data_IF_923824771215
#
_entry.id   IF_923824771215
#
_cell.length_a   1.000
_cell.length_b   1.000
_cell.length_c   1.000
_cell.angle_alpha   90.00
_cell.angle_beta   90.00
_cell.angle_gamma   90.00
#
_symmetry.space_group_name_H-M   'P 1'
#
loop_
_entity.id
_entity.type
_entity.pdbx_description
1 polymer ?
#
# COMPACT_ATOMS: atom_id res chain seq x y z
N UNK A 1 -9.59 8.86 -66.59
CA UNK A 1 -10.87 8.20 -65.43
C UNK A 1 -10.29 6.77 -64.57
N UNK A 2 -9.30 7.24 -63.70
CA UNK A 2 -8.80 6.21 -63.24
C UNK A 2 -10.25 5.36 -62.12
N UNK A 3 -10.19 4.32 -62.12
CA UNK A 3 -10.67 3.32 -61.30
C UNK A 3 -10.23 1.92 -61.08
N UNK A 4 -8.90 2.58 -60.01
CA UNK A 4 -8.47 1.48 -59.54
C UNK A 4 -9.01 0.80 -58.45
N UNK A 5 -9.30 -0.49 -57.63
CA UNK A 5 -9.55 -1.33 -56.57
C UNK A 5 -8.88 -2.73 -56.82
N UNK A 6 -7.85 -3.00 -55.77
CA UNK A 6 -7.51 -3.69 -55.33
C UNK A 6 -8.23 -4.39 -54.18
N UNK A 7 -8.13 -5.44 -54.04
CA UNK A 7 -8.91 -6.38 -52.73
C UNK A 7 -7.38 -7.20 -52.20
N UNK A 8 -6.77 -6.17 -51.34
CA UNK A 8 -5.70 -7.00 -50.60
C UNK A 8 -6.31 -7.07 -49.13
N UNK A 9 -6.65 -8.45 -48.62
CA UNK A 9 -7.40 -8.69 -47.46
C UNK A 9 -5.98 -8.77 -46.90
N UNK A 10 -6.11 -7.55 -45.73
CA UNK A 10 -4.70 -8.02 -44.97
C UNK A 10 -5.82 -9.19 -43.20
N UNK A 11 -5.05 -9.74 -42.91
CA UNK A 11 -4.71 -10.69 -42.18
C UNK A 11 -4.81 -10.03 -40.71
N UNK A 12 -5.97 -10.33 -40.22
CA UNK A 12 -5.91 -9.52 -38.72
C UNK A 12 -4.84 -10.93 -37.70
N UNK A 13 -4.27 -10.05 -37.36
CA UNK A 13 -3.50 -10.58 -36.10
C UNK A 13 -4.02 -10.34 -34.35
N UNK A 14 -3.92 -11.58 -33.78
CA UNK A 14 -4.75 -11.59 -33.24
C UNK A 14 -3.82 -11.03 -31.79
N UNK A 15 -4.04 -10.43 -31.41
CA UNK A 15 -3.68 -9.76 -30.02
C UNK A 15 -3.90 -10.65 -28.91
N UNK A 16 -2.93 -11.12 -28.68
CA UNK A 16 -2.70 -12.00 -27.27
C UNK A 16 -2.28 -10.76 -26.24
N UNK A 17 -3.68 -11.08 -25.40
CA UNK A 17 -3.22 -10.59 -23.93
C UNK A 17 -2.22 -10.98 -22.69
N UNK A 18 -1.30 -10.17 -22.56
CA UNK A 18 -0.68 -10.62 -21.29
C UNK A 18 -1.41 -11.15 -20.20
N UNK A 19 -0.82 -11.85 -19.50
CA UNK A 19 -1.38 -12.47 -18.75
C UNK A 19 -1.69 -11.32 -17.35
N UNK A 20 -2.66 -11.24 -17.12
CA UNK A 20 -3.32 -10.18 -16.17
C UNK A 20 -2.99 -11.17 -15.11
N UNK A 21 -2.10 -10.21 -14.27
CA UNK A 21 -1.31 -10.06 -13.15
C UNK A 21 -2.11 -9.85 -12.21
N UNK A 22 -3.27 -10.58 -11.59
CA UNK A 22 -3.87 -11.01 -10.80
C UNK A 22 -3.47 -10.72 -9.52
N UNK A 23 -2.89 -9.69 -8.78
CA UNK A 23 -2.24 -8.98 -7.74
C UNK A 23 -3.51 -9.66 -6.46
N UNK A 24 -2.79 -10.44 -5.52
CA UNK A 24 -3.42 -11.00 -4.26
C UNK A 24 -4.15 -10.42 -3.76
N UNK A 25 -3.88 -8.67 -3.68
CA UNK A 25 -5.24 -8.08 -2.76
C UNK A 25 -6.24 -7.80 -3.53
N UNK A 26 -6.52 -8.30 -4.07
CA UNK A 26 -8.13 -8.54 -4.79
C UNK A 26 -9.19 -8.63 -3.48
N UNK A 27 -9.39 -7.94 -3.07
CA UNK A 27 -10.46 -7.72 -1.95
C UNK A 27 -11.76 -8.41 -2.79
N UNK A 28 -12.19 -9.80 -1.79
CA UNK A 28 -13.06 -10.60 -2.33
C UNK A 28 -14.32 -9.86 -3.25
N UNK A 29 -15.77 -10.30 -3.39
CA UNK A 29 -16.76 -9.83 -3.82
C UNK A 29 -16.96 -8.92 -3.38
N UNK A 30 -16.56 -8.23 -2.02
CA UNK A 30 -17.37 -7.41 -1.54
C UNK A 30 -16.10 -6.05 -2.35
N UNK A 31 -16.35 -5.17 -3.12
CA UNK A 31 -15.81 -3.56 -3.29
C UNK A 31 -16.70 -3.51 -2.14
N UNK A 32 -15.73 -2.75 -1.23
CA UNK A 32 -16.16 -1.88 -0.15
C UNK A 32 -16.46 -0.46 -0.38
N UNK A 33 -17.95 -0.25 -0.32
CA UNK A 33 -18.23 1.29 -1.39
C UNK A 33 -17.57 2.41 -0.38
N UNK A 34 -16.72 2.67 0.58
CA UNK A 34 -16.24 3.17 1.57
C UNK A 34 -14.59 3.60 1.87
N UNK A 35 -14.51 4.17 2.58
CA UNK A 35 -13.17 4.98 2.67
C UNK A 35 -12.45 3.92 3.62
N UNK A 36 -11.11 3.30 3.10
CA UNK A 36 -10.31 2.20 3.66
C UNK A 36 -9.11 3.31 3.90
N UNK A 37 -8.27 3.06 4.77
CA UNK A 37 -6.90 3.22 4.51
C UNK A 37 -5.76 2.51 4.77
N UNK A 38 -4.48 2.77 4.27
CA UNK A 38 -3.38 1.61 4.44
C UNK A 38 -2.36 2.19 4.79
N UNK A 39 -2.27 1.48 5.96
CA UNK A 39 -1.16 1.17 7.22
C UNK A 39 0.31 0.58 6.57
N UNK A 40 1.65 1.64 6.23
CA UNK A 40 2.68 1.11 6.39
C UNK A 40 3.69 1.36 7.17
N UNK A 41 4.29 0.78 7.74
CA UNK A 41 5.64 0.05 8.59
C UNK A 41 6.54 -0.12 7.67
N UNK A 42 7.78 0.65 7.94
CA UNK A 42 9.09 0.74 7.63
C UNK A 42 9.78 0.25 8.80
N UNK A 43 10.22 -1.10 8.93
CA UNK A 43 11.60 -0.90 9.93
C UNK A 43 12.93 -0.56 9.60
N UNK A 44 13.38 0.84 9.53
CA UNK A 44 14.78 1.13 9.13
C UNK A 44 16.17 0.09 10.01
N UNK A 45 17.36 0.42 9.36
CA UNK A 45 18.34 -0.16 9.94
C UNK A 45 18.83 0.66 11.11
N UNK A 46 18.99 0.64 12.63
CA UNK A 46 19.30 1.30 13.56
C UNK A 46 20.32 2.46 13.04
N UNK A 47 21.04 2.23 12.25
CA UNK A 47 22.35 3.20 11.77
C UNK A 47 22.11 4.19 10.80
N UNK A 48 20.52 3.95 10.20
CA UNK A 48 20.10 4.80 9.27
C UNK A 48 19.17 5.75 9.39
N UNK A 49 18.24 5.68 11.01
CA UNK A 49 17.13 6.49 10.82
C UNK A 49 17.40 7.58 10.13
N UNK A 50 18.36 8.38 11.01
CA UNK A 50 18.25 9.92 10.97
C UNK A 50 18.38 9.97 9.38
N UNK A 51 19.43 9.52 8.55
CA UNK A 51 19.58 10.30 6.93
C UNK A 51 18.25 9.54 6.16
N UNK A 52 17.38 8.43 7.02
CA UNK A 52 16.01 8.17 6.06
C UNK A 52 14.99 9.28 6.57
N UNK A 53 15.08 10.04 7.70
CA UNK A 53 14.28 10.94 7.70
C UNK A 53 14.41 12.03 7.03
N UNK A 54 15.61 12.37 7.22
CA UNK A 54 16.21 13.77 6.68
C UNK A 54 15.53 13.46 5.17
N UNK A 55 16.00 12.52 4.26
CA UNK A 55 15.54 12.05 2.35
C UNK A 55 14.09 11.91 2.93
N UNK A 56 13.57 11.65 3.94
CA UNK A 56 12.17 11.53 3.67
C UNK A 56 11.52 13.32 3.72
N UNK A 57 12.10 14.13 4.87
CA UNK A 57 11.40 14.91 5.34
C UNK A 57 11.46 15.96 3.92
N UNK A 58 12.73 16.09 3.10
CA UNK A 58 13.13 16.32 1.91
C UNK A 58 11.85 15.91 0.55
N UNK A 59 11.55 14.74 0.31
CA UNK A 59 11.28 14.18 -0.60
C UNK A 59 9.46 13.53 0.10
N UNK A 60 8.98 14.29 1.29
CA UNK A 60 7.46 13.70 1.70
C UNK A 60 6.34 14.23 0.05
N UNK A 61 7.00 15.14 -0.12
CA UNK A 61 5.83 16.46 -1.31
C UNK A 61 6.01 15.38 -2.28
N UNK A 62 7.16 14.81 -2.61
CA UNK A 62 6.82 13.96 -4.18
C UNK A 62 6.45 12.18 -3.44
N UNK A 63 6.36 11.66 -3.14
CA UNK A 63 5.91 10.23 -2.45
C UNK A 63 4.32 10.60 -2.11
N UNK A 64 3.90 11.49 -1.68
CA UNK A 64 2.55 11.78 -1.53
C UNK A 64 1.72 12.20 -3.05
N UNK A 65 2.51 13.11 -3.88
CA UNK A 65 1.93 13.29 -4.98
C UNK A 65 0.33 12.50 -5.75
N UNK A 66 0.43 11.57 -5.45
CA UNK A 66 -0.77 10.26 -5.91
C UNK A 66 -1.03 9.53 -5.23
N UNK A 67 -0.75 10.14 -3.52
CA UNK A 67 -1.42 8.89 -2.23
C UNK A 67 -1.46 10.10 -1.26
N UNK A 68 -2.75 10.41 -0.97
CA UNK A 68 -2.67 11.48 0.04
C UNK A 68 -2.41 11.10 1.51
N UNK A 69 -1.45 11.72 2.06
CA UNK A 69 -0.63 11.06 3.82
C UNK A 69 -1.89 11.82 4.75
N UNK A 70 -2.62 10.60 5.25
CA UNK A 70 -3.15 10.82 6.65
C UNK A 70 -2.43 11.22 8.01
N UNK A 71 -1.10 10.75 8.49
CA UNK A 71 -0.03 11.01 8.93
C UNK A 71 1.06 10.17 8.84
N UNK A 72 1.87 10.63 9.81
CA UNK A 72 2.97 9.97 9.96
C UNK A 72 3.71 9.81 11.29
N UNK A 73 4.29 9.22 11.85
CA UNK A 73 4.73 9.00 13.29
C UNK A 73 5.88 7.91 13.51
N UNK A 74 6.70 7.85 14.06
CA UNK A 74 8.07 7.68 14.30
C UNK A 74 7.81 6.93 16.08
N UNK A 75 8.56 5.58 16.23
CA UNK A 75 7.73 4.84 17.48
C UNK A 75 8.79 5.02 18.00
N UNK A 76 8.71 5.98 19.44
CA UNK A 76 9.12 6.22 20.27
C UNK A 76 9.75 5.08 21.42
N UNK A 77 8.34 4.54 21.70
CA UNK A 77 8.66 3.35 22.71
C UNK A 77 7.27 2.44 21.87
N UNK A 78 7.75 0.91 22.58
CA UNK A 78 6.86 -0.36 22.17
C UNK A 78 6.71 -0.71 20.41
N UNK A 79 7.70 -0.48 20.06
CA UNK A 79 8.28 -1.25 18.67
C UNK A 79 8.17 -2.88 18.96
N UNK A 80 8.25 -3.43 17.83
CA UNK A 80 8.17 -4.90 17.66
C UNK A 80 8.96 -5.65 18.59
N UNK A 81 8.33 -6.05 19.55
CA UNK A 81 9.44 -6.85 20.71
C UNK A 81 9.34 -8.52 19.90
N UNK A 82 10.35 -8.49 19.86
CA UNK A 82 10.46 -10.06 18.82
C UNK A 82 9.88 -11.44 19.58
N UNK A 83 8.56 -11.50 18.94
CA UNK A 83 6.95 -12.63 18.98
C UNK A 83 7.84 -13.65 18.44
N UNK A 84 8.63 -14.41 18.95
CA UNK A 84 9.96 -15.62 18.99
C UNK A 84 9.27 -17.15 18.21
N UNK A 85 9.15 -16.99 17.25
CA UNK A 85 8.64 -17.93 15.87
C UNK A 85 8.29 -19.37 16.48
N UNK A 86 9.56 -20.01 17.43
CA UNK A 86 8.92 -20.63 18.26
C UNK A 86 8.26 -21.26 19.08
N UNK A 87 8.14 -20.15 19.72
CA UNK A 87 6.70 -20.39 20.70
C UNK A 87 5.42 -19.96 19.63
N UNK A 88 5.59 -19.38 18.42
CA UNK A 88 4.20 -19.37 17.72
C UNK A 88 3.90 -21.25 17.08
N UNK A 89 5.11 -21.42 16.23
CA UNK A 89 4.87 -22.48 15.94
C UNK A 89 4.35 -23.75 16.68
N UNK A 90 4.62 -23.84 18.04
CA UNK A 90 4.35 -24.36 19.20
C UNK A 90 2.36 -24.81 19.05
N UNK A 91 1.87 -22.89 19.36
CA UNK A 91 0.87 -22.26 19.39
C UNK A 91 -0.23 -22.72 17.78
N UNK A 92 0.62 -22.67 16.93
CA UNK A 92 -0.16 -22.64 15.54
C UNK A 92 0.00 -24.13 15.36
N UNK A 93 0.44 -25.34 16.11
CA UNK A 93 0.50 -26.69 15.91
C UNK A 93 -0.61 -27.72 16.63
N UNK A 94 -0.90 -26.66 18.11
CA UNK A 94 -2.29 -26.69 18.30
C UNK A 94 -3.93 -26.15 17.50
N UNK A 95 -3.48 -25.75 16.54
CA UNK A 95 -4.42 -24.82 16.13
C UNK A 95 -5.45 -25.18 14.73
N UNK A 96 -5.53 -26.35 14.09
CA UNK A 96 -4.62 -26.46 12.85
C UNK A 96 -6.62 -26.96 12.22
N UNK A 97 -7.62 -25.86 12.70
CA UNK A 97 -8.68 -25.59 11.76
C UNK A 97 -8.63 -24.20 11.32
N UNK A 98 -8.88 -23.60 10.69
CA UNK A 98 -8.72 -22.09 10.72
C UNK A 98 -9.86 -21.07 11.02
N UNK A 99 -9.39 -20.51 12.23
CA UNK A 99 -10.13 -19.88 13.59
C UNK A 99 -9.63 -18.92 13.66
N UNK A 100 -8.97 -18.27 12.72
CA UNK A 100 -7.54 -16.97 13.18
C UNK A 100 -8.09 -15.93 12.42
N UNK A 101 -8.78 -14.96 12.54
CA UNK A 101 -8.65 -13.27 12.04
C UNK A 101 -7.80 -12.82 12.67
N UNK A 102 -6.30 -12.65 12.31
CA UNK A 102 -5.33 -11.59 12.98
C UNK A 102 -5.84 -10.20 13.06
N UNK A 103 -6.57 -9.89 13.94
CA UNK A 103 -6.92 -8.72 14.61
C UNK A 103 -5.79 -7.74 14.96
N UNK A 104 -5.30 -6.78 13.99
CA UNK A 104 -4.42 -6.09 15.04
C UNK A 104 -5.24 -4.46 15.37
N UNK A 105 -5.32 -4.16 16.83
CA UNK A 105 -6.28 -3.63 16.93
C UNK A 105 -5.17 -2.03 17.33
N UNK A 106 -4.78 -0.94 16.42
CA UNK A 106 -4.05 0.34 16.73
C UNK A 106 -5.12 1.22 16.95
N UNK A 107 -5.46 1.53 18.16
CA UNK A 107 -6.17 2.75 18.32
C UNK A 107 -4.95 4.20 18.57
N UNK A 108 -5.32 4.93 17.30
CA UNK A 108 -4.92 6.15 17.84
C UNK A 108 -5.71 7.03 18.83
N UNK A 109 -4.70 7.92 19.34
CA UNK A 109 -5.25 8.41 20.46
C UNK A 109 -5.04 9.96 20.89
N UNK A 110 -5.46 10.89 19.40
CA UNK A 110 -4.94 12.16 19.82
C UNK A 110 -5.06 12.86 20.81
N UNK A 111 -4.61 13.49 21.48
CA UNK A 111 -5.09 14.26 22.23
C UNK A 111 -5.74 15.89 21.89
N UNK A 112 -5.42 15.52 20.72
CA UNK A 112 -6.56 16.66 19.95
C UNK A 112 -7.93 16.35 19.33
N UNK A 113 -8.29 16.90 18.12
CA UNK A 113 -8.95 16.55 17.37
C UNK A 113 -8.52 16.29 16.32
N UNK A 114 -8.50 15.00 15.47
CA UNK A 114 -8.93 14.67 14.42
C UNK A 114 -9.88 15.28 12.51
N UNK A 115 -9.11 15.70 11.52
CA UNK A 115 -9.71 15.76 10.70
C UNK A 115 -9.61 14.80 9.94
N UNK A 116 -10.68 14.37 9.18
CA UNK A 116 -11.20 13.60 7.86
C UNK A 116 -10.45 14.52 6.90
N UNK A 117 -9.48 12.98 6.16
CA UNK A 117 -8.88 13.48 4.73
C UNK A 117 -10.02 14.18 3.63
N UNK A 118 -9.37 15.32 3.10
CA UNK A 118 -10.21 15.95 1.90
C UNK A 118 -10.94 14.74 0.92
N UNK A 119 -10.24 14.16 0.67
CA UNK A 119 -10.67 13.10 -0.24
C UNK A 119 -11.33 11.37 0.19
N UNK A 120 -12.43 10.85 0.00
CA UNK A 120 -12.59 9.24 -0.04
C UNK A 120 -11.88 8.50 -1.02
N UNK A 121 -11.08 7.41 -0.77
CA UNK A 121 -10.64 6.80 -1.01
C UNK A 121 -11.24 5.55 -1.38
N UNK A 122 -11.24 4.90 -2.48
CA UNK A 122 -11.42 3.40 -3.02
C UNK A 122 -10.69 2.36 -3.85
N UNK A 123 -10.75 1.24 -3.90
CA UNK A 123 -9.79 0.33 -4.31
C UNK A 123 -9.40 0.39 -5.75
N UNK A 124 -10.05 1.15 -6.82
CA UNK A 124 -9.35 1.60 -7.93
C UNK A 124 -8.61 2.74 -8.08
N UNK A 125 -9.00 4.02 -6.88
CA UNK A 125 -7.86 5.20 -7.13
C UNK A 125 -7.03 4.90 -6.28
N UNK A 126 -6.40 4.20 -5.75
CA UNK A 126 -5.35 3.36 -4.80
C UNK A 126 -4.67 2.44 -5.92
N UNK A 127 -5.37 1.86 -6.69
CA UNK A 127 -4.85 1.20 -7.61
C UNK A 127 -4.34 1.93 -8.70
N UNK A 128 -4.70 3.05 -9.17
CA UNK A 128 -4.86 4.25 -9.86
C UNK A 128 -3.16 4.45 -9.59
N UNK A 129 -3.41 5.06 -8.13
CA UNK A 129 -2.66 5.94 -7.73
C UNK A 129 -1.10 5.67 -7.15
N UNK A 130 -1.34 4.01 -7.31
CA UNK A 130 0.33 3.03 -7.56
C UNK A 130 0.53 3.11 -8.49
N UNK A 131 -0.10 3.28 -9.44
CA UNK A 131 0.23 2.86 -10.90
C UNK A 131 1.18 4.52 -11.36
N UNK A 132 0.44 5.43 -11.33
CA UNK A 132 1.14 6.63 -11.21
C UNK A 132 2.27 6.82 -10.21
N UNK A 133 2.44 6.08 -9.09
CA UNK A 133 3.61 6.17 -8.22
C UNK A 133 5.01 5.41 -9.21
N UNK A 134 4.47 4.11 -10.02
CA UNK A 134 5.44 3.16 -10.39
C UNK A 134 5.83 3.72 -11.38
N UNK A 135 5.10 4.48 -12.45
CA UNK A 135 5.96 5.26 -13.58
C UNK A 135 6.25 6.47 -12.89
N UNK A 136 6.01 7.95 -12.23
CA UNK A 136 6.74 8.80 -11.82
C UNK A 136 8.76 8.94 -11.72
N UNK A 137 9.22 8.84 -12.33
CA UNK A 137 10.65 8.88 -12.26
C UNK A 137 11.24 9.49 -10.95
N UNK A 138 10.43 10.43 -10.26
CA UNK A 138 10.35 11.07 -9.36
C UNK A 138 10.23 10.60 -7.90
N UNK A 139 9.51 10.11 -7.89
CA UNK A 139 9.17 9.09 -6.72
C UNK A 139 9.72 7.48 -6.53
N UNK A 140 10.26 7.03 -7.75
CA UNK A 140 11.51 5.96 -8.18
C UNK A 140 12.42 6.20 -7.75
N UNK A 141 13.03 7.55 -8.14
CA UNK A 141 14.29 7.90 -7.70
C UNK A 141 13.96 8.14 -6.07
N UNK A 142 13.26 8.80 -5.61
CA UNK A 142 13.10 8.89 -4.03
C UNK A 142 12.80 7.81 -3.29
N UNK A 143 12.28 6.79 -3.92
CA UNK A 143 11.89 5.49 -3.12
C UNK A 143 13.07 4.29 -2.94
N UNK A 144 13.77 4.94 -4.26
CA UNK A 144 14.95 4.04 -4.34
C UNK A 144 16.43 4.06 -3.55
N UNK A 145 16.29 5.62 -2.98
CA UNK A 145 17.61 6.35 -2.29
C UNK A 145 17.21 5.50 -0.96
N UNK A 146 16.27 5.40 -1.07
CA UNK A 146 15.74 5.34 1.17
C UNK A 146 15.30 3.95 1.13
N UNK A 147 14.88 3.05 -0.05
CA UNK A 147 14.79 1.48 0.42
C UNK A 147 15.57 0.96 0.96
N UNK A 148 17.12 1.14 0.82
CA UNK A 148 18.22 0.39 1.37
C UNK A 148 17.91 0.63 2.68
N UNK A 149 17.54 1.65 3.29
CA UNK A 149 17.91 1.84 4.62
C UNK A 149 17.14 1.13 5.56
N UNK A 150 16.29 0.18 4.46
CA UNK A 150 15.47 -0.39 5.36
C UNK A 150 15.38 -1.72 5.57
N UNK A 151 14.85 -2.43 6.61
CA UNK A 151 15.13 -4.10 7.01
C UNK A 151 14.09 -4.65 6.05
N UNK A 152 12.73 -4.32 6.39
CA UNK A 152 11.60 -4.79 5.42
C UNK A 152 10.60 -3.18 5.66
N UNK A 153 9.51 -3.98 5.18
CA UNK A 153 8.23 -2.67 5.05
C UNK A 153 7.42 -3.75 4.96
N UNK A 154 6.02 -3.30 5.52
CA UNK A 154 4.74 -4.15 5.90
C UNK A 154 3.50 -3.08 5.86
N UNK A 155 2.72 -3.55 4.80
CA UNK A 155 1.41 -2.83 4.30
C UNK A 155 0.28 -3.49 5.32
N UNK A 156 -0.88 -2.67 5.69
CA UNK A 156 -1.73 -3.07 5.86
C UNK A 156 -3.12 -2.31 5.82
N UNK A 157 -4.36 -2.46 4.93
CA UNK A 157 -5.68 -2.17 4.79
C UNK A 157 -6.16 -2.33 6.08
N UNK A 158 -6.67 -0.91 6.40
CA UNK A 158 -7.55 -0.67 7.48
C UNK A 158 -9.05 -0.17 6.85
N UNK A 159 -10.27 -0.92 7.55
CA UNK A 159 -11.43 -0.48 6.74
C UNK A 159 -11.82 0.77 8.30
N UNK A 160 -12.44 1.75 8.76
CA UNK A 160 -13.31 2.25 9.75
C UNK A 160 -14.17 1.84 10.25
N UNK A 161 -14.34 1.40 11.52
CA UNK A 161 -15.71 1.34 12.14
C UNK A 161 -16.72 2.35 12.09
N UNK A 162 -17.80 1.75 12.48
CA UNK A 162 -19.20 3.00 12.27
C UNK A 162 -18.55 4.23 13.76
N UNK A 163 -18.02 3.59 14.58
CA UNK A 163 -17.73 4.73 15.56
C UNK A 163 -16.25 5.41 15.70
N UNK A 164 -15.28 5.20 14.33
CA UNK A 164 -14.17 5.78 13.97
C UNK A 164 -14.48 7.18 14.01
N UNK A 165 -13.76 8.13 14.39
CA UNK A 165 -13.86 9.33 14.02
C UNK A 165 -13.16 9.92 12.21
N UNK A 166 -12.47 8.64 11.68
CA UNK A 166 -12.14 8.53 10.81
C UNK A 166 -12.89 7.89 9.88
N UNK A 167 -14.32 7.65 10.06
CA UNK A 167 -15.37 7.28 9.12
C UNK A 167 -15.78 8.37 8.14
#
# INVERSE_FOLDING_TARGET
>A
MLVLRSCLTKAGASRTSAPEVCSSFAMGPRQYNGTFYEFCTYYLKPSKTNAFMENLTENIHIRTAHSELVGFWCVEFGGRINNNFAHRAEVRKALAHIDKQESEITYLIPWSKLEKPPKEGDADSRAAGRHKSHEDPRVVVAVRESVNDLVSQQNMLLIPTSFSPLK
#
